data_IF_703362585522
#
_entry.id   IF_703362585522
#
_cell.length_a   1.000
_cell.length_b   1.000
_cell.length_c   1.000
_cell.angle_alpha   90.00
_cell.angle_beta   90.00
_cell.angle_gamma   90.00
#
_symmetry.space_group_name_H-M   'P 1'
#
loop_
_entity.id
_entity.type
_entity.pdbx_description
1 polymer ?
#
# COMPACT_ATOMS: atom_id res chain seq x y z
N UNK A 1 -21.93 6.15 17.38
CA UNK A 1 -21.29 7.14 18.02
C UNK A 1 -20.41 7.24 19.65
N UNK A 2 -19.08 6.97 19.21
CA UNK A 2 -18.73 6.43 20.98
C UNK A 2 -18.39 7.51 21.41
N UNK A 3 -19.10 7.71 22.56
CA UNK A 3 -19.11 8.92 23.38
C UNK A 3 -17.29 9.08 24.14
N UNK A 4 -16.67 9.82 23.72
CA UNK A 4 -15.23 10.26 24.15
C UNK A 4 -15.58 10.44 25.70
N UNK A 5 -15.21 9.72 26.83
CA UNK A 5 -14.92 9.66 28.53
C UNK A 5 -13.74 10.84 28.73
N UNK A 6 -13.28 11.81 28.07
CA UNK A 6 -11.93 12.62 27.98
C UNK A 6 -12.20 13.63 28.49
N UNK A 7 -11.97 13.77 30.38
CA UNK A 7 -11.76 14.90 30.38
C UNK A 7 -11.18 15.90 30.24
N UNK A 8 -11.62 17.39 29.41
CA UNK A 8 -11.34 18.28 29.26
C UNK A 8 -9.90 19.08 30.03
N UNK A 9 -9.70 19.09 31.17
CA UNK A 9 -9.34 19.89 31.99
C UNK A 9 -7.64 19.09 32.19
N UNK A 10 -7.93 17.47 32.16
CA UNK A 10 -6.87 16.65 31.80
C UNK A 10 -6.19 16.50 30.64
N UNK A 11 -6.71 16.50 29.55
CA UNK A 11 -6.15 16.74 28.46
C UNK A 11 -5.51 18.44 28.31
N UNK A 12 -6.14 19.29 28.64
CA UNK A 12 -4.97 20.69 28.80
C UNK A 12 -4.04 20.72 29.33
N UNK A 13 -4.05 19.77 30.55
CA UNK A 13 -3.39 19.92 31.40
C UNK A 13 -1.79 19.23 30.57
N UNK A 14 -2.19 17.89 30.06
CA UNK A 14 -1.33 16.76 29.27
C UNK A 14 -0.51 17.88 28.34
N UNK A 15 -1.28 18.81 27.43
CA UNK A 15 -0.60 19.71 26.49
C UNK A 15 0.06 20.57 27.07
N UNK A 16 -0.14 21.07 27.98
CA UNK A 16 0.97 22.40 28.99
C UNK A 16 2.18 21.90 29.28
N UNK A 17 2.22 20.35 29.88
CA UNK A 17 3.23 19.69 29.90
C UNK A 17 4.22 19.45 28.71
N UNK A 18 3.15 18.91 27.95
CA UNK A 18 4.16 18.40 26.81
C UNK A 18 4.95 19.72 26.12
N UNK A 19 4.69 20.69 26.64
CA UNK A 19 5.16 22.47 26.17
C UNK A 19 6.36 22.33 26.23
N UNK A 20 6.77 21.49 26.85
CA UNK A 20 8.41 21.89 27.43
C UNK A 20 9.34 20.65 27.08
N UNK A 21 10.23 20.95 26.08
CA UNK A 21 11.19 20.38 25.44
C UNK A 21 12.43 18.96 26.13
N UNK A 22 12.46 20.02 27.19
CA UNK A 22 13.40 18.98 28.26
C UNK A 22 13.52 20.09 29.67
N UNK A 23 13.80 18.89 30.91
CA UNK A 23 14.23 19.62 32.09
C UNK A 23 14.32 20.65 32.35
N UNK A 24 15.49 21.27 31.70
CA UNK A 24 15.72 22.62 32.29
C UNK A 24 15.40 23.96 30.88
N UNK A 25 14.66 23.64 30.09
CA UNK A 25 13.76 24.72 29.58
C UNK A 25 13.21 25.67 30.45
N UNK A 26 12.74 26.65 30.58
CA UNK A 26 12.18 27.44 31.43
C UNK A 26 11.53 28.23 30.56
N UNK A 27 10.07 28.11 30.45
CA UNK A 27 9.14 28.49 29.81
C UNK A 27 8.33 29.73 30.26
N UNK A 28 8.19 30.58 29.84
CA UNK A 28 7.09 31.83 30.09
C UNK A 28 5.93 31.45 29.77
N UNK A 29 4.75 32.11 30.19
CA UNK A 29 3.67 32.26 30.12
C UNK A 29 3.03 32.43 28.17
N UNK A 30 3.59 33.34 27.71
CA UNK A 30 3.53 33.79 26.92
C UNK A 30 4.02 32.39 25.70
N UNK A 31 5.14 31.98 25.55
CA UNK A 31 5.75 31.07 25.03
C UNK A 31 5.08 29.57 25.13
N UNK A 32 3.94 29.31 26.39
CA UNK A 32 3.75 28.22 26.54
C UNK A 32 2.39 28.24 25.63
N UNK A 33 1.58 29.73 25.74
CA UNK A 33 0.30 29.84 25.23
C UNK A 33 0.80 29.61 23.33
N UNK A 34 2.19 30.40 23.07
CA UNK A 34 2.11 30.28 21.80
C UNK A 34 2.42 29.09 20.92
N UNK A 35 3.13 27.67 21.96
CA UNK A 35 3.30 26.28 21.76
C UNK A 35 2.50 25.47 21.69
N UNK A 36 1.18 25.93 22.93
CA UNK A 36 -0.57 25.56 22.96
C UNK A 36 -1.15 25.43 22.16
N UNK A 37 -1.13 27.14 21.98
CA UNK A 37 -2.73 27.49 21.34
C UNK A 37 -3.31 27.69 22.61
N UNK A 38 -3.43 27.54 23.42
CA UNK A 38 -4.61 27.94 24.51
C UNK A 38 -4.77 29.02 25.00
N UNK A 39 -6.06 30.03 24.85
CA UNK A 39 -5.87 31.16 25.45
C UNK A 39 -5.02 31.59 27.06
N UNK A 40 -4.91 32.40 26.82
CA UNK A 40 -3.57 32.98 28.10
C UNK A 40 -4.37 32.93 29.51
N UNK A 41 -5.69 32.65 29.71
CA UNK A 41 -6.18 32.65 31.36
C UNK A 41 -6.08 30.95 31.37
N UNK A 42 -6.78 30.22 30.59
CA UNK A 42 -6.48 28.76 30.55
C UNK A 42 -4.96 28.43 30.30
N UNK A 43 -4.31 28.66 29.97
CA UNK A 43 -2.38 28.16 29.92
C UNK A 43 -2.20 28.43 31.47
N UNK A 44 -2.80 30.25 32.08
CA UNK A 44 -1.99 30.45 33.55
C UNK A 44 -2.30 29.64 34.20
N UNK A 45 -4.05 29.23 34.57
CA UNK A 45 -4.30 28.82 35.61
C UNK A 45 -3.95 26.62 35.43
N UNK A 46 -3.60 26.47 34.26
CA UNK A 46 -2.69 25.06 34.08
C UNK A 46 -1.46 25.07 34.44
N UNK A 47 -0.72 25.96 34.32
CA UNK A 47 0.16 25.98 34.89
C UNK A 47 0.49 26.31 36.09
N UNK A 48 -0.62 27.29 36.91
CA UNK A 48 -0.32 27.70 38.32
C UNK A 48 -1.02 26.22 38.63
N UNK A 49 -1.69 25.25 38.80
CA UNK A 49 -2.44 24.01 38.70
C UNK A 49 -1.42 23.21 39.04
N UNK A 50 -0.64 22.85 38.04
CA UNK A 50 0.36 21.88 38.12
C UNK A 50 1.77 22.27 38.59
N UNK A 51 1.92 23.27 38.87
CA UNK A 51 2.67 23.72 39.87
C UNK A 51 2.82 23.61 41.40
N UNK A 52 1.32 23.95 41.76
CA UNK A 52 0.85 23.39 43.20
C UNK A 52 0.64 21.76 43.03
N UNK A 53 0.10 20.67 42.17
CA UNK A 53 0.58 19.66 42.56
C UNK A 53 1.48 18.89 41.99
N UNK A 54 2.89 19.57 41.56
CA UNK A 54 4.63 19.22 41.77
C UNK A 54 4.68 19.18 40.62
N UNK A 55 3.95 18.81 39.32
CA UNK A 55 4.37 18.49 38.01
C UNK A 55 5.35 19.82 37.16
N UNK A 56 5.42 20.68 37.79
CA UNK A 56 6.13 21.92 37.26
C UNK A 56 6.94 22.45 38.36
N UNK A 57 7.69 23.38 38.19
CA UNK A 57 8.99 24.45 39.23
C UNK A 57 8.37 25.77 38.84
N UNK A 58 8.45 26.89 39.80
CA UNK A 58 8.29 28.62 39.57
C UNK A 58 9.71 28.69 39.39
N UNK A 59 10.07 29.11 38.36
CA UNK A 59 12.00 29.67 37.91
C UNK A 59 11.67 31.18 37.88
N UNK A 60 12.30 32.02 38.69
CA UNK A 60 12.00 33.32 38.62
C UNK A 60 11.04 33.89 38.96
N UNK A 61 10.26 34.91 38.62
CA UNK A 61 8.92 35.81 38.55
C UNK A 61 7.92 35.42 37.81
N UNK A 62 8.07 34.97 36.85
CA UNK A 62 7.78 34.43 35.34
C UNK A 62 7.83 33.37 34.74
N UNK A 63 8.61 32.49 34.97
CA UNK A 63 9.46 31.43 34.07
C UNK A 63 8.58 30.10 35.37
N UNK A 64 8.49 28.90 34.06
CA UNK A 64 8.36 27.59 34.84
C UNK A 64 9.12 26.53 33.93
N UNK A 65 9.24 25.73 34.69
CA UNK A 65 9.70 24.49 34.26
C UNK A 65 9.50 22.84 34.92
N UNK A 66 9.44 22.04 33.68
CA UNK A 66 8.50 20.65 33.93
C UNK A 66 9.88 19.67 35.00
N UNK A 67 9.37 19.80 35.81
CA UNK A 67 10.07 18.63 36.86
C UNK A 67 9.98 16.93 35.71
N UNK A 68 8.75 16.62 35.17
CA UNK A 68 9.04 15.31 34.69
C UNK A 68 10.22 15.90 33.18
N UNK A 69 10.43 14.57 33.35
CA UNK A 69 11.15 14.04 32.03
C UNK A 69 10.21 14.60 30.72
N UNK A 70 10.10 15.39 29.61
CA UNK A 70 9.81 15.19 28.75
C UNK A 70 9.58 14.01 27.71
N UNK A 71 8.25 13.67 28.10
CA UNK A 71 8.09 12.31 26.97
C UNK A 71 8.67 13.23 25.48
N UNK A 72 9.90 12.79 25.35
CA UNK A 72 10.43 13.08 24.10
C UNK A 72 9.44 12.03 23.31
N UNK A 73 8.43 12.45 22.60
CA UNK A 73 8.29 11.71 21.47
C UNK A 73 9.21 10.97 20.59
N UNK A 74 9.45 9.59 21.19
CA UNK A 74 10.22 9.13 21.01
C UNK A 74 10.16 9.17 19.39
N UNK A 75 10.92 9.69 18.75
CA UNK A 75 11.04 9.96 17.10
C UNK A 75 11.52 8.51 16.69
N UNK A 76 11.18 8.09 16.10
CA UNK A 76 11.07 6.86 15.58
C UNK A 76 12.09 6.80 14.46
N UNK A 77 12.51 6.32 13.94
CA UNK A 77 13.54 5.81 12.77
C UNK A 77 12.97 4.48 12.40
N UNK A 78 12.12 4.43 11.09
CA UNK A 78 11.62 2.86 10.14
C UNK A 78 12.47 3.00 8.62
N UNK A 79 12.56 2.36 8.38
CA UNK A 79 13.87 2.17 7.29
C UNK A 79 12.17 1.55 6.22
N UNK A 80 12.45 1.75 5.28
CA UNK A 80 11.38 1.50 3.95
C UNK A 80 12.08 0.91 3.02
N UNK A 81 12.14 -0.24 2.41
CA UNK A 81 13.13 -1.07 1.21
C UNK A 81 11.65 -1.33 0.37
N UNK A 82 11.93 -0.17 -0.45
CA UNK A 82 10.45 -0.33 -1.86
C UNK A 82 11.42 -1.46 -2.51
N UNK A 83 9.98 -2.08 -3.41
CA UNK A 83 10.08 -3.40 -4.06
C UNK A 83 10.93 -2.96 -5.89
N UNK A 84 10.63 -1.69 -6.71
CA UNK A 84 11.18 -1.00 -6.80
C UNK A 84 10.59 0.44 -7.30
N UNK A 85 10.76 1.41 -8.32
CA UNK A 85 10.38 2.63 -8.83
C UNK A 85 10.14 2.38 -9.67
N UNK A 86 9.92 1.33 -10.66
CA UNK A 86 9.64 0.81 -11.92
C UNK A 86 8.25 0.97 -12.28
N UNK A 87 7.63 0.08 -10.89
CA UNK A 87 6.05 0.24 -11.02
C UNK A 87 5.35 1.34 -10.77
N UNK A 88 4.04 1.65 -11.27
CA UNK A 88 3.35 3.21 -10.90
C UNK A 88 2.65 2.66 -9.14
N UNK A 89 2.32 1.72 -9.25
CA UNK A 89 1.32 1.16 -7.92
C UNK A 89 3.00 1.46 -6.34
N UNK A 90 4.05 1.21 -6.79
CA UNK A 90 5.09 1.39 -5.82
C UNK A 90 5.83 2.49 -5.38
N UNK A 91 5.62 3.51 -6.61
CA UNK A 91 5.82 4.96 -6.98
C UNK A 91 4.68 5.52 -5.59
N UNK A 92 3.18 5.25 -5.98
CA UNK A 92 2.45 5.96 -5.44
C UNK A 92 2.67 5.32 -3.61
N UNK A 93 2.94 4.35 -3.65
CA UNK A 93 2.82 3.82 -2.25
C UNK A 93 4.21 4.71 -1.15
N UNK A 94 5.27 4.74 -1.83
CA UNK A 94 6.81 5.52 -1.52
C UNK A 94 6.40 6.98 -1.17
N UNK A 95 5.50 7.80 -2.04
CA UNK A 95 5.20 8.71 -1.76
C UNK A 95 4.17 8.96 -0.68
N UNK A 96 2.88 7.85 -0.50
CA UNK A 96 2.21 8.26 0.41
C UNK A 96 2.79 7.49 1.88
N UNK A 97 3.97 7.02 1.91
CA UNK A 97 4.75 6.57 3.15
C UNK A 97 5.40 7.93 3.32
N UNK A 98 5.79 8.20 2.71
CA UNK A 98 7.06 9.54 2.91
C UNK A 98 5.71 10.80 3.52
N UNK A 99 4.74 10.72 2.94
CA UNK A 99 4.02 11.74 3.45
C UNK A 99 3.41 11.54 4.79
N UNK A 100 3.00 10.43 5.09
CA UNK A 100 2.50 10.03 6.82
C UNK A 100 3.71 9.87 7.36
N UNK A 101 4.86 9.84 7.13
CA UNK A 101 6.04 9.77 8.05
C UNK A 101 6.05 10.83 8.17
N UNK A 102 6.28 12.10 7.20
CA UNK A 102 6.61 13.71 7.66
C UNK A 102 5.18 13.89 8.28
N UNK A 103 3.94 13.52 8.64
CA UNK A 103 2.81 13.96 9.19
C UNK A 103 3.25 13.60 10.81
N UNK A 104 3.65 12.29 10.95
CA UNK A 104 3.63 11.51 11.86
C UNK A 104 5.37 11.80 12.98
N UNK A 105 5.83 12.78 12.61
CA UNK A 105 7.31 12.83 12.65
C UNK A 105 8.44 11.78 13.16
N UNK A 106 8.02 11.00 11.95
CA UNK A 106 8.86 9.51 11.74
C UNK A 106 10.21 9.98 10.86
N UNK A 107 11.02 9.12 10.91
CA UNK A 107 12.36 9.75 10.34
C UNK A 107 12.56 8.09 9.20
N UNK A 108 11.77 8.50 8.53
CA UNK A 108 11.48 7.46 7.24
C UNK A 108 12.93 7.12 6.28
N UNK A 109 13.91 5.87 6.35
CA UNK A 109 15.16 5.94 5.50
C UNK A 109 14.61 4.62 4.42
N UNK A 110 14.24 4.96 3.08
CA UNK A 110 14.14 4.80 1.89
C UNK A 110 15.05 3.86 1.35
N UNK A 111 14.88 2.72 1.08
CA UNK A 111 15.71 1.96 0.25
C UNK A 111 14.83 1.44 -0.95
N UNK A 112 15.18 1.10 -1.83
CA UNK A 112 15.23 0.10 -2.87
C UNK A 112 15.88 -0.60 -3.66
N UNK A 113 14.72 -2.23 -3.64
CA UNK A 113 14.95 -3.22 -3.69
C UNK A 113 15.30 -3.89 -5.40
N UNK A 114 15.07 -2.96 -6.22
CA UNK A 114 15.04 -3.30 -7.90
C UNK A 114 14.97 -4.15 -8.21
N UNK A 115 14.13 -5.00 -8.01
CA UNK A 115 13.32 -6.45 -8.12
C UNK A 115 14.77 -7.44 -7.98
N UNK A 116 15.84 -6.88 -7.45
CA UNK A 116 16.88 -7.80 -6.98
C UNK A 116 16.64 -8.33 -5.72
N UNK A 117 17.10 -9.76 -5.49
CA UNK A 117 16.95 -10.46 -4.52
C UNK A 117 18.61 -10.19 -3.58
N UNK A 118 19.80 -10.02 -4.64
CA UNK A 118 20.87 -9.52 -4.15
C UNK A 118 20.67 -7.90 -2.87
N UNK A 119 20.03 -7.36 -3.52
CA UNK A 119 19.99 -5.99 -3.34
C UNK A 119 19.15 -5.95 -1.70
N UNK A 120 18.30 -6.48 -2.10
CA UNK A 120 17.41 -6.45 -0.72
C UNK A 120 17.84 -7.22 0.50
N UNK A 121 18.35 -8.30 0.37
CA UNK A 121 19.60 -8.50 1.62
C UNK A 121 20.15 -7.82 1.86
N UNK A 122 20.97 -6.85 0.93
CA UNK A 122 21.90 -5.82 1.20
C UNK A 122 21.37 -4.48 2.12
N UNK A 123 20.03 -3.72 1.49
CA UNK A 123 19.18 -3.60 1.94
C UNK A 123 19.18 -3.59 3.48
N UNK A 124 18.53 -4.96 3.79
CA UNK A 124 18.60 -5.47 5.10
C UNK A 124 19.57 -5.25 6.08
N UNK A 125 20.77 -5.62 5.92
CA UNK A 125 21.60 -5.36 6.25
C UNK A 125 22.84 -4.12 6.48
N UNK A 126 22.01 -2.99 6.01
CA UNK A 126 22.53 -1.27 5.84
C UNK A 126 20.96 -1.14 7.04
N UNK A 127 19.73 -1.51 6.97
CA UNK A 127 18.71 -0.69 7.72
C UNK A 127 19.27 -1.25 9.75
N UNK A 128 20.06 -2.60 9.30
CA UNK A 128 20.51 -3.16 10.77
C UNK A 128 21.42 -2.57 11.38
N UNK A 129 22.87 -1.79 10.30
CA UNK A 129 23.34 -1.19 10.40
C UNK A 129 22.99 0.36 11.15
N UNK A 130 22.27 0.85 10.65
CA UNK A 130 21.41 1.92 10.13
C UNK A 130 21.04 1.98 11.95
N UNK A 131 20.86 1.25 12.74
CA UNK A 131 19.68 1.07 13.61
C UNK A 131 18.31 1.79 13.83
N UNK A 132 17.83 1.26 12.88
CA UNK A 132 16.42 1.40 12.68
C UNK A 132 15.48 0.86 13.64
N UNK A 133 14.12 1.40 14.06
CA UNK A 133 13.35 0.70 14.82
C UNK A 133 12.62 -0.07 14.10
N UNK A 134 12.03 -0.36 13.28
CA UNK A 134 11.42 -0.75 12.63
C UNK A 134 11.59 -0.98 10.77
N UNK A 135 11.62 -2.20 10.74
CA UNK A 135 11.23 -1.87 9.02
C UNK A 135 9.78 -2.39 8.38
N UNK A 136 9.86 -2.05 7.24
CA UNK A 136 9.09 -2.11 6.03
C UNK A 136 9.46 -2.44 5.11
N UNK A 137 9.29 -3.90 4.88
CA UNK A 137 9.97 -4.44 3.64
C UNK A 137 8.61 -5.00 2.57
N UNK A 138 9.04 -4.63 1.29
CA UNK A 138 8.30 -4.63 0.11
C UNK A 138 9.36 -5.20 -0.79
N UNK A 139 9.08 -6.54 -1.39
CA UNK A 139 10.14 -7.38 -2.16
C UNK A 139 9.51 -8.22 -3.13
N UNK A 140 9.56 -8.69 -4.47
CA UNK A 140 9.05 -9.32 -4.93
C UNK A 140 9.30 -10.90 -4.74
N UNK A 141 10.64 -11.54 -4.12
CA UNK A 141 10.86 -12.77 -5.04
C UNK A 141 10.92 -13.65 -3.04
N UNK A 142 9.33 -14.11 -3.10
CA UNK A 142 9.44 -14.94 -2.09
C UNK A 142 10.43 -16.07 -1.13
N UNK A 143 11.60 -16.13 -2.39
CA UNK A 143 12.61 -17.36 -1.65
C UNK A 143 13.69 -16.48 -0.62
N UNK A 144 13.71 -15.40 -0.40
CA UNK A 144 14.66 -14.27 0.27
C UNK A 144 14.18 -13.64 1.37
N UNK A 145 12.59 -13.70 1.41
CA UNK A 145 11.61 -13.46 2.56
C UNK A 145 11.79 -13.69 3.65
N UNK A 146 12.23 -15.70 3.67
CA UNK A 146 13.13 -16.12 5.07
C UNK A 146 14.65 -15.83 5.28
N UNK A 147 15.13 -14.89 4.37
CA UNK A 147 16.34 -15.12 5.14
C UNK A 147 16.53 -13.44 5.55
N UNK A 148 15.79 -12.36 4.70
CA UNK A 148 14.87 -11.21 4.92
C UNK A 148 14.66 -11.45 6.88
N UNK A 149 13.54 -12.48 7.13
CA UNK A 149 13.33 -12.52 8.58
C UNK A 149 14.29 -12.44 9.45
N UNK A 150 15.00 -13.64 9.06
CA UNK A 150 16.09 -14.10 10.01
C UNK A 150 17.13 -12.97 10.38
N UNK A 151 17.45 -12.12 9.26
CA UNK A 151 18.72 -11.18 9.89
C UNK A 151 17.80 -9.87 10.91
N UNK A 152 16.19 -9.49 10.33
CA UNK A 152 15.92 -8.75 11.42
C UNK A 152 15.51 -9.50 12.32
N UNK A 153 14.93 -10.87 12.80
CA UNK A 153 14.47 -11.19 14.20
C UNK A 153 15.82 -11.49 14.94
N UNK A 154 17.41 -11.77 14.01
CA UNK A 154 18.18 -11.85 14.53
C UNK A 154 18.93 -10.87 15.56
N UNK A 155 18.49 -9.13 15.20
CA UNK A 155 19.12 -8.03 15.31
C UNK A 155 17.79 -7.64 16.08
N UNK A 156 16.61 -8.58 16.55
CA UNK A 156 15.42 -7.42 17.12
C UNK A 156 14.46 -6.72 16.79
N UNK A 157 14.74 -6.37 15.41
CA UNK A 157 14.13 -5.50 14.48
C UNK A 157 13.15 -5.88 14.42
N UNK A 158 11.81 -5.63 14.83
CA UNK A 158 10.13 -5.90 14.24
C UNK A 158 10.03 -4.90 12.94
N UNK A 159 9.12 -5.93 12.28
CA UNK A 159 9.43 -5.65 10.83
C UNK A 159 7.54 -6.13 10.21
N UNK A 160 7.14 -5.34 9.03
CA UNK A 160 5.86 -5.55 8.79
C UNK A 160 6.24 -5.72 7.34
N UNK A 161 6.05 -6.89 6.52
CA UNK A 161 5.82 -7.49 5.19
C UNK A 161 4.77 -7.05 4.20
N UNK A 162 5.07 -5.93 3.12
CA UNK A 162 3.95 -5.77 2.40
C UNK A 162 3.78 -6.62 0.92
N UNK A 163 2.84 -7.11 0.82
CA UNK A 163 2.03 -7.64 -0.20
C UNK A 163 3.13 -9.41 -0.33
N UNK A 164 3.74 -9.42 0.15
CA UNK A 164 4.99 -10.55 0.02
C UNK A 164 4.60 -10.75 1.71
N UNK A 165 4.40 -12.14 2.07
CA UNK A 165 4.69 -12.46 3.25
C UNK A 165 5.74 -13.16 3.98
N UNK A 166 6.29 -12.72 4.85
CA UNK A 166 7.74 -12.82 5.68
C UNK A 166 7.50 -14.20 7.28
N UNK A 167 8.24 -14.86 7.09
CA UNK A 167 8.43 -15.85 8.46
C UNK A 167 8.32 -14.65 9.76
N UNK A 168 7.29 -14.20 10.52
CA UNK A 168 7.35 -14.00 11.91
C UNK A 168 7.15 -12.47 11.21
N UNK A 169 6.63 -11.89 10.32
CA UNK A 169 6.41 -10.61 10.40
C UNK A 169 4.81 -10.66 10.29
N UNK A 170 4.32 -9.05 10.07
CA UNK A 170 3.12 -8.64 10.36
C UNK A 170 2.70 -8.81 9.22
N UNK A 171 1.79 -9.29 8.43
CA UNK A 171 1.28 -8.98 6.87
C UNK A 171 1.01 -7.45 6.69
N UNK A 172 0.82 -6.82 5.52
CA UNK A 172 0.12 -6.10 5.42
C UNK A 172 -0.03 -5.69 3.76
N UNK A 173 -1.14 -5.96 3.07
CA UNK A 173 -1.05 -5.91 1.47
C UNK A 173 -2.65 -6.00 1.43
N UNK A 174 -2.85 -6.89 0.40
CA UNK A 174 -4.06 -6.80 -0.56
C UNK A 174 -4.50 -8.54 -0.07
N UNK A 175 -5.86 -8.48 0.11
CA UNK A 175 -6.19 -9.91 0.35
C UNK A 175 -6.75 -10.61 -1.52
N UNK A 176 -5.37 -11.09 -1.50
CA UNK A 176 -5.24 -11.59 -3.20
C UNK A 176 -6.09 -12.10 -3.76
N UNK A 177 -6.84 -13.31 -2.65
CA UNK A 177 -7.77 -14.44 -3.41
C UNK A 177 -9.04 -13.71 -3.70
N UNK A 178 -8.98 -12.96 -2.48
CA UNK A 178 -10.56 -12.22 -2.48
C UNK A 178 -10.20 -11.30 -3.88
N UNK A 179 -9.23 -10.51 -4.18
CA UNK A 179 -9.36 -9.65 -5.28
C UNK A 179 -9.33 -10.56 -6.79
N UNK A 180 -8.59 -11.37 -6.72
CA UNK A 180 -8.75 -11.98 -7.98
C UNK A 180 -10.14 -12.50 -8.06
N UNK A 181 -10.45 -13.33 -7.18
CA UNK A 181 -12.18 -13.30 -6.80
C UNK A 181 -13.15 -12.17 -7.48
N UNK A 182 -12.99 -10.69 -7.28
CA UNK A 182 -13.42 -9.95 -7.62
C UNK A 182 -13.71 -9.59 -9.36
N UNK A 183 -12.55 -9.85 -9.83
CA UNK A 183 -11.59 -9.70 -11.35
C UNK A 183 -12.58 -10.81 -11.93
N UNK A 184 -12.35 -12.14 -11.12
CA UNK A 184 -12.56 -13.19 -12.10
C UNK A 184 -14.41 -13.71 -12.51
N UNK A 185 -14.96 -13.03 -11.42
CA UNK A 185 -16.79 -12.69 -11.40
C UNK A 185 -17.05 -11.36 -12.49
N UNK A 186 -15.87 -10.63 -12.41
CA UNK A 186 -16.23 -9.44 -13.50
C UNK A 186 -16.04 -10.22 -14.86
N UNK A 187 -15.02 -10.71 -14.99
CA UNK A 187 -14.30 -11.48 -16.31
C UNK A 187 -15.62 -11.93 -16.80
N UNK A 188 -16.36 -13.08 -16.37
CA UNK A 188 -17.64 -14.08 -16.44
C UNK A 188 -18.89 -13.44 -17.03
N UNK A 189 -18.89 -12.19 -15.49
CA UNK A 189 -20.22 -11.85 -16.55
C UNK A 189 -20.19 -11.01 -17.77
N UNK A 190 -18.75 -10.57 -17.90
CA UNK A 190 -18.22 -10.13 -19.20
C UNK A 190 -18.43 -10.55 -20.61
N UNK A 191 -17.96 -11.89 -20.47
CA UNK A 191 -18.22 -12.82 -21.24
C UNK A 191 -19.68 -13.41 -21.43
N UNK A 192 -20.59 -13.85 -21.12
CA UNK A 192 -21.96 -14.06 -20.49
C UNK A 192 -22.23 -12.92 -21.56
N UNK A 193 -22.32 -11.71 -21.26
CA UNK A 193 -23.10 -10.34 -21.76
C UNK A 193 -22.48 -10.04 -23.67
N UNK A 194 -21.09 -10.26 -23.56
CA UNK A 194 -20.46 -9.58 -24.87
C UNK A 194 -19.96 -10.98 -25.58
N UNK A 195 -20.17 -12.15 -25.42
CA UNK A 195 -19.60 -13.49 -26.12
C UNK A 195 -20.40 -14.31 -26.19
N UNK A 196 -21.89 -13.98 -25.48
CA UNK A 196 -22.60 -15.59 -25.33
C UNK A 196 -21.95 -16.20 -24.17
N UNK A 197 -21.37 -15.78 -23.45
CA UNK A 197 -20.41 -17.33 -22.96
C UNK A 197 -19.67 -18.40 -23.29
N UNK A 198 -18.63 -17.61 -24.79
CA UNK A 198 -18.39 -18.33 -25.40
C UNK A 198 -16.66 -17.94 -25.44
N UNK A 199 -15.81 -18.47 -24.58
CA UNK A 199 -14.56 -18.19 -24.60
C UNK A 199 -13.33 -19.41 -25.13
N UNK A 200 -12.53 -19.28 -26.04
CA UNK A 200 -11.31 -20.53 -25.96
C UNK A 200 -10.74 -20.45 -25.78
N UNK A 201 -9.94 -19.61 -24.72
CA UNK A 201 -8.68 -19.98 -23.88
C UNK A 201 -8.83 -18.85 -22.64
N UNK A 202 -8.19 -19.22 -21.63
CA UNK A 202 -8.32 -18.42 -20.66
C UNK A 202 -6.78 -18.34 -20.33
N UNK A 203 -6.18 -17.17 -20.61
CA UNK A 203 -4.42 -16.48 -20.10
C UNK A 203 -4.41 -15.96 -18.98
N UNK A 204 -3.65 -16.83 -17.86
CA UNK A 204 -2.92 -16.24 -17.07
C UNK A 204 -1.67 -15.28 -16.88
N UNK A 205 -1.39 -14.25 -16.81
CA UNK A 205 -0.18 -13.41 -16.42
C UNK A 205 -0.12 -13.25 -15.07
N UNK A 206 0.82 -13.74 -14.82
CA UNK A 206 1.15 -14.37 -12.96
C UNK A 206 2.48 -13.82 -12.49
N UNK A 207 3.22 -14.16 -11.90
CA UNK A 207 4.44 -13.47 -11.32
C UNK A 207 5.01 -14.71 -10.51
N UNK A 208 5.75 -15.73 -11.32
CA UNK A 208 5.94 -17.16 -10.49
C UNK A 208 6.68 -17.00 -9.10
N UNK A 209 7.68 -15.95 -9.18
CA UNK A 209 8.91 -15.83 -8.21
C UNK A 209 8.09 -14.76 -6.76
N UNK A 210 7.26 -14.41 -6.87
CA UNK A 210 6.24 -13.94 -5.62
C UNK A 210 5.78 -15.15 -5.15
N UNK A 211 5.49 -16.09 -5.26
CA UNK A 211 4.81 -17.10 -4.29
C UNK A 211 3.49 -17.16 -4.08
N UNK A 212 2.96 -18.05 -2.95
CA UNK A 212 1.65 -18.90 -3.71
C UNK A 212 0.77 -17.54 -2.91
N UNK A 213 0.86 -16.78 -2.13
CA UNK A 213 -0.04 -15.63 -1.85
C UNK A 213 0.22 -14.98 -2.25
N UNK A 214 0.73 -13.97 -3.16
CA UNK A 214 0.55 -12.94 -5.03
C UNK A 214 -0.34 -14.40 -5.41
N UNK A 215 0.41 -15.00 -6.07
CA UNK A 215 0.02 -15.85 -7.20
C UNK A 215 -1.79 -16.40 -7.01
N UNK A 216 -2.37 -16.66 -5.59
CA UNK A 216 -3.51 -16.46 -5.12
C UNK A 216 -4.44 -15.52 -5.76
N UNK A 217 -4.49 -14.50 -6.16
CA UNK A 217 -5.40 -13.65 -7.12
C UNK A 217 -5.60 -14.50 -8.70
N UNK A 218 -4.45 -15.46 -8.72
CA UNK A 218 -5.27 -15.99 -10.23
C UNK A 218 -5.88 -17.13 -10.02
N UNK A 219 -5.50 -17.82 -8.79
CA UNK A 219 -6.52 -18.76 -8.25
C UNK A 219 -8.04 -18.26 -8.10
N UNK A 220 -8.02 -16.97 -6.99
CA UNK A 220 -9.09 -16.25 -6.78
C UNK A 220 -10.47 -15.90 -8.15
N UNK A 221 -9.43 -15.62 -9.16
CA UNK A 221 -9.93 -15.39 -10.68
C UNK A 221 -10.27 -16.51 -11.19
N UNK A 222 -9.82 -17.69 -11.44
CA UNK A 222 -10.31 -19.35 -11.68
C UNK A 222 -11.83 -19.28 -11.00
N UNK A 223 -11.51 -19.29 -9.52
CA UNK A 223 -12.75 -19.32 -8.73
C UNK A 223 -13.87 -18.90 -8.86
N UNK A 224 -13.74 -17.21 -8.81
CA UNK A 224 -14.51 -16.23 -9.06
C UNK A 224 -15.38 -16.44 -10.72
N UNK A 225 -14.29 -17.25 -11.60
CA UNK A 225 -14.70 -17.40 -13.18
C UNK A 225 -15.87 -18.72 -13.07
N UNK A 226 -15.16 -19.58 -12.45
CA UNK A 226 -16.07 -20.56 -12.78
C UNK A 226 -17.43 -20.27 -11.50
N UNK A 227 -17.79 -19.68 -10.70
CA UNK A 227 -18.75 -19.36 -9.99
C UNK A 227 -19.53 -18.89 -11.00
N UNK A 228 -19.27 -17.77 -11.24
CA UNK A 228 -20.06 -17.04 -12.85
C UNK A 228 -20.75 -18.36 -13.95
N UNK A 229 -19.79 -18.38 -14.39
CA UNK A 229 -19.48 -19.44 -15.61
C UNK A 229 -19.02 -20.65 -15.48
N UNK A 230 -19.89 -21.98 -14.85
CA UNK A 230 -19.03 -22.83 -14.37
C UNK A 230 -18.74 -23.89 -15.43
N UNK A 231 -19.37 -23.70 -16.69
CA UNK A 231 -18.26 -24.46 -18.41
C UNK A 231 -16.87 -23.82 -18.04
N UNK A 232 -16.60 -22.64 -17.65
CA UNK A 232 -15.15 -22.24 -17.81
C UNK A 232 -14.24 -23.41 -17.60
N UNK A 233 -14.64 -24.36 -16.53
CA UNK A 233 -13.37 -25.01 -15.97
C UNK A 233 -13.03 -26.00 -16.75
N UNK A 234 -13.65 -26.12 -17.91
CA UNK A 234 -13.32 -27.17 -19.30
C UNK A 234 -12.36 -26.01 -20.56
N UNK A 235 -12.89 -24.51 -20.35
CA UNK A 235 -11.58 -23.59 -21.25
C UNK A 235 -10.26 -24.31 -20.78
N UNK A 236 -9.48 -24.76 -21.79
CA UNK A 236 -8.24 -24.35 -22.30
C UNK A 236 -7.70 -23.26 -21.38
N UNK A 237 -6.42 -23.50 -20.21
CA UNK A 237 -6.06 -22.18 -19.90
C UNK A 237 -3.91 -22.63 -20.05
N UNK A 238 -4.13 -21.02 -20.29
CA UNK A 238 -2.54 -20.79 -20.34
C UNK A 238 -2.06 -19.72 -19.51
N UNK A 239 -0.76 -20.23 -18.84
CA UNK A 239 0.08 -19.96 -17.30
C UNK A 239 1.28 -18.85 -18.44
N UNK A 240 1.73 -17.65 -18.25
CA UNK A 240 2.85 -16.81 -18.41
C UNK A 240 3.53 -16.03 -17.07
N UNK A 241 4.68 -16.49 -17.21
CA UNK A 241 5.43 -16.09 -15.68
C UNK A 241 6.21 -14.40 -16.80
N UNK A 242 5.61 -12.83 -15.73
CA UNK A 242 5.63 -11.70 -16.72
C UNK A 242 6.85 -10.96 -16.15
N UNK A 243 8.06 -11.92 -15.20
CA UNK A 243 9.19 -11.35 -14.53
C UNK A 243 8.71 -10.23 -13.48
N UNK A 244 8.03 -10.21 -12.73
CA UNK A 244 7.79 -9.16 -11.44
C UNK A 244 6.51 -8.23 -12.66
N UNK A 245 5.84 -8.49 -13.61
CA UNK A 245 4.16 -7.94 -13.69
C UNK A 245 5.06 -6.64 -14.96
N UNK A 246 5.90 -6.77 -15.34
CA UNK A 246 7.10 -5.88 -16.17
C UNK A 246 6.08 -5.83 -17.39
N UNK A 247 5.51 -4.29 -17.97
CA UNK A 247 5.24 -4.11 -19.11
C UNK A 247 5.76 -4.93 -20.36
N UNK A 248 7.32 -4.61 -20.88
CA UNK A 248 7.97 -5.03 -21.71
C UNK A 248 8.22 -6.60 -22.21
N UNK A 249 8.36 -7.12 -20.58
CA UNK A 249 8.72 -8.64 -20.67
C UNK A 249 7.09 -9.12 -21.07
N UNK A 250 5.82 -8.75 -20.52
CA UNK A 250 4.66 -9.66 -20.88
C UNK A 250 4.15 -8.81 -22.65
N UNK A 251 4.29 -7.46 -22.47
CA UNK A 251 4.01 -7.25 -24.36
C UNK A 251 4.86 -8.60 -25.26
N UNK A 252 6.42 -8.61 -25.01
CA UNK A 252 6.81 -9.94 -25.69
C UNK A 252 5.99 -11.47 -25.64
N UNK A 253 5.67 -11.46 -24.32
CA UNK A 253 5.54 -12.87 -23.86
C UNK A 253 4.16 -13.24 -25.18
N UNK A 254 2.84 -12.31 -24.38
CA UNK A 254 1.93 -12.39 -25.45
C UNK A 254 2.01 -12.06 -26.79
N UNK A 255 2.96 -11.38 -27.58
CA UNK A 255 3.27 -11.32 -28.73
C UNK A 255 3.55 -12.77 -29.64
N UNK A 256 4.45 -13.51 -29.12
CA UNK A 256 4.94 -14.74 -29.25
C UNK A 256 3.80 -15.74 -29.34
N UNK A 257 2.93 -15.09 -28.26
CA UNK A 257 1.30 -16.60 -28.30
C UNK A 257 0.63 -16.19 -29.32
N UNK A 258 0.57 -14.88 -29.52
CA UNK A 258 -0.73 -14.39 -30.74
C UNK A 258 0.00 -14.86 -32.18
N UNK A 259 1.44 -14.30 -32.30
CA UNK A 259 2.25 -15.17 -33.34
C UNK A 259 1.72 -16.34 -33.99
N UNK A 260 1.45 -17.13 -32.72
CA UNK A 260 1.30 -18.95 -33.13
C UNK A 260 0.17 -19.59 -32.85
N UNK A 261 -0.90 -18.60 -32.67
CA UNK A 261 -2.60 -18.82 -32.28
C UNK A 261 -3.46 -18.15 -33.49
N UNK A 262 -4.45 -17.94 -34.02
CA UNK A 262 -5.41 -17.63 -34.83
C UNK A 262 -6.79 -17.78 -33.96
N UNK A 263 -7.60 -16.45 -34.55
CA UNK A 263 -8.78 -16.66 -34.20
C UNK A 263 -9.62 -17.03 -33.05
N UNK A 264 -8.69 -16.53 -32.00
CA UNK A 264 -9.36 -17.42 -30.53
C UNK A 264 -10.02 -15.72 -29.66
N UNK A 265 -10.52 -16.67 -28.67
CA UNK A 265 -11.72 -15.37 -27.94
C UNK A 265 -10.83 -15.85 -26.57
N UNK A 266 -9.98 -14.86 -26.46
CA UNK A 266 -9.42 -14.94 -25.06
C UNK A 266 -9.58 -13.96 -23.82
N UNK A 267 -9.92 -14.64 -22.95
CA UNK A 267 -10.03 -14.11 -21.42
C UNK A 267 -8.57 -14.27 -20.65
N UNK A 268 -8.23 -13.00 -20.23
CA UNK A 268 -6.96 -12.79 -20.16
C UNK A 268 -7.05 -11.70 -18.02
N UNK A 269 -6.30 -12.71 -17.61
CA UNK A 269 -6.57 -12.48 -15.94
C UNK A 269 -5.13 -12.01 -15.64
N UNK A 270 -4.31 -10.67 -15.69
CA UNK A 270 -3.60 -10.13 -14.89
C UNK A 270 -3.45 -10.11 -13.80
N UNK A 271 -1.53 -10.02 -13.15
CA UNK A 271 -1.57 -9.83 -11.63
C UNK A 271 -1.52 -8.93 -11.35
N UNK A 272 -1.28 -7.83 -12.55
CA UNK A 272 -1.28 -6.32 -12.20
C UNK A 272 -1.83 -5.20 -13.21
N UNK A 273 -1.84 -4.02 -13.70
CA UNK A 273 -2.03 -3.22 -14.64
C UNK A 273 -0.90 -3.06 -15.75
N UNK A 274 0.30 -3.37 -15.44
CA UNK A 274 1.27 -3.13 -16.05
C UNK A 274 1.24 -4.27 -17.29
N UNK A 275 0.72 -5.67 -16.42
CA UNK A 275 0.87 -6.80 -17.73
C UNK A 275 -0.88 -6.84 -18.47
N UNK A 276 -1.80 -6.19 -17.67
CA UNK A 276 -3.07 -6.49 -18.27
C UNK A 276 -2.71 -5.40 -19.53
N UNK A 277 -2.44 -3.88 -19.46
CA UNK A 277 -2.03 -2.98 -20.93
C UNK A 277 -1.31 -3.37 -21.34
N UNK A 278 -0.04 -4.60 -21.29
CA UNK A 278 1.10 -5.12 -22.05
C UNK A 278 -0.26 -6.02 -23.07
N UNK A 279 -0.82 -6.59 -22.39
CA UNK A 279 -1.40 -7.90 -22.88
C UNK A 279 -2.98 -7.13 -24.38
N UNK A 280 -3.59 -6.30 -23.68
CA UNK A 280 -4.08 -5.38 -24.52
C UNK A 280 -3.54 -5.15 -26.00
N UNK A 281 -2.48 -4.03 -25.62
CA UNK A 281 -1.39 -3.57 -26.86
C UNK A 281 -1.15 -4.91 -27.48
N UNK A 282 -0.69 -5.90 -27.18
CA UNK A 282 -0.07 -6.85 -28.35
C UNK A 282 -1.32 -7.40 -29.16
N UNK A 283 -2.62 -7.45 -28.25
CA UNK A 283 -4.02 -7.59 -29.39
C UNK A 283 -4.47 -6.51 -30.19
N UNK A 284 -3.89 -5.12 -29.32
CA UNK A 284 -4.21 -4.01 -30.66
C UNK A 284 -3.07 -4.68 -32.04
N UNK A 285 -1.89 -4.44 -31.53
CA UNK A 285 -0.39 -4.80 -32.84
C UNK A 285 -0.95 -5.35 -33.02
N UNK A 286 -1.69 -6.90 -33.08
CA UNK A 286 -1.68 -8.18 -33.86
C UNK A 286 -3.38 -7.63 -34.76
N UNK A 287 -4.09 -6.63 -34.59
CA UNK A 287 -5.48 -6.44 -35.20
C UNK A 287 -6.64 -7.03 -34.24
N UNK A 288 -6.08 -7.96 -33.42
CA UNK A 288 -7.44 -8.75 -32.63
C UNK A 288 -8.23 -8.28 -31.47
N UNK A 289 -7.51 -7.21 -30.89
CA UNK A 289 -8.44 -6.46 -29.97
C UNK A 289 -9.56 -6.98 -29.65
N UNK A 290 -10.35 -7.31 -30.43
CA UNK A 290 -12.12 -7.79 -30.13
C UNK A 290 -12.00 -9.36 -29.86
N UNK A 291 -11.24 -10.00 -29.79
CA UNK A 291 -10.61 -11.51 -29.31
C UNK A 291 -10.37 -11.11 -28.20
N UNK A 292 -10.23 -10.32 -27.47
CA UNK A 292 -9.97 -10.32 -25.78
C UNK A 292 -10.74 -9.62 -24.59
N UNK A 293 -10.69 -10.44 -24.10
CA UNK A 293 -11.51 -9.13 -22.52
C UNK A 293 -10.22 -9.52 -21.21
N UNK A 294 -9.78 -8.11 -20.83
CA UNK A 294 -8.73 -8.13 -20.14
C UNK A 294 -9.11 -7.85 -18.77
N UNK A 295 -8.57 -8.31 -17.24
CA UNK A 295 -8.80 -7.91 -16.19
C UNK A 295 -7.43 -7.34 -15.45
N UNK A 296 -7.26 -6.15 -15.06
CA UNK A 296 -5.85 -5.98 -14.03
C UNK A 296 -6.31 -5.96 -12.68
N UNK A 297 -5.09 -5.51 -11.93
CA UNK A 297 -5.44 -5.26 -10.95
C UNK A 297 -4.35 -4.13 -10.29
N UNK A 298 -4.57 -3.36 -9.33
CA UNK A 298 -4.22 -1.85 -9.10
C UNK A 298 -4.81 -0.77 -9.26
N UNK A 299 -5.72 -0.71 -9.88
CA UNK A 299 -6.84 0.57 -10.66
C UNK A 299 -5.46 1.90 -11.15
N UNK A 300 -4.26 1.47 -11.55
CA UNK A 300 -3.57 2.21 -11.75
C UNK A 300 -3.37 3.57 -12.55
N UNK A 301 -2.70 4.53 -13.37
CA UNK A 301 -3.68 5.89 -13.47
C UNK A 301 -4.01 5.56 -15.25
N UNK A 302 -2.91 4.39 -15.33
CA UNK A 302 -2.47 3.89 -17.06
C UNK A 302 -3.81 3.53 -17.51
N UNK A 303 -4.50 2.39 -16.66
CA UNK A 303 -5.74 1.26 -16.92
C UNK A 303 -6.73 2.01 -16.76
N UNK A 304 -7.05 3.27 -15.37
CA UNK A 304 -8.27 4.38 -15.38
C UNK A 304 -7.96 4.95 -16.58
N UNK A 305 -7.29 5.41 -17.44
CA UNK A 305 -7.28 6.20 -18.07
C UNK A 305 -7.38 5.51 -19.85
N UNK A 306 -6.91 4.08 -19.85
CA UNK A 306 -7.29 3.15 -20.80
C UNK A 306 -8.47 2.88 -20.36
N UNK A 307 -9.75 2.60 -19.67
CA UNK A 307 -10.84 2.31 -19.01
C UNK A 307 -11.62 3.66 -19.56
N UNK A 308 -11.16 4.80 -20.16
CA UNK A 308 -11.91 5.75 -20.02
C UNK A 308 -11.95 5.91 -21.76
N UNK A 309 -11.45 5.03 -22.31
CA UNK A 309 -11.56 4.73 -24.23
C UNK A 309 -12.53 4.40 -24.31
N UNK A 310 -13.45 4.81 -25.45
CA UNK A 310 -14.67 4.20 -25.79
C UNK A 310 -14.33 2.62 -27.10
N UNK A 311 -15.12 1.77 -26.14
CA UNK A 311 -14.73 0.13 -26.44
C UNK A 311 -13.74 -0.55 -26.05
N UNK A 312 -13.01 -0.07 -24.90
CA UNK A 312 -11.57 -0.72 -24.54
C UNK A 312 -12.07 -1.73 -24.35
N UNK A 313 -10.81 -3.18 -24.36
CA UNK A 313 -10.94 -4.40 -23.68
C UNK A 313 -10.46 -4.62 -22.04
N UNK A 314 -10.04 -3.57 -22.05
CA UNK A 314 -9.35 -3.77 -20.30
C UNK A 314 -10.72 -3.31 -19.64
N UNK A 315 -11.30 -4.31 -19.28
CA UNK A 315 -12.86 -4.20 -18.90
C UNK A 315 -13.01 -4.11 -17.75
N UNK A 316 -12.30 -4.04 -17.15
CA UNK A 316 -11.66 -3.66 -15.32
C UNK A 316 -10.15 -3.95 -14.69
N UNK A 317 -10.32 -3.27 -13.49
CA UNK A 317 -8.82 -3.64 -12.80
C UNK A 317 -9.27 -3.62 -10.86
N UNK A 318 -8.87 -4.26 -10.42
CA UNK A 318 -9.08 -4.28 -9.04
C UNK A 318 -8.28 -3.12 -8.69
N UNK A 319 -8.91 -1.99 -7.94
CA UNK A 319 -8.63 -1.15 -6.73
C UNK A 319 -7.93 -1.68 -5.60
N UNK A 320 -6.66 -1.55 -5.18
CA UNK A 320 -6.05 -1.36 -3.53
C UNK A 320 -5.99 -0.23 -3.22
N UNK A 321 -6.19 0.95 -3.50
CA UNK A 321 -5.81 2.32 -3.50
C UNK A 321 -4.10 2.44 -2.76
N UNK A 322 -3.59 2.50 -3.44
CA UNK A 322 -2.09 2.88 -2.85
C UNK A 322 -1.57 3.91 -1.95
N UNK A 323 -2.24 4.81 -2.45
CA UNK A 323 -2.65 6.11 -1.58
C UNK A 323 -2.99 6.10 -0.36
N UNK A 324 -3.50 5.21 0.00
CA UNK A 324 -3.82 4.89 1.68
C UNK A 324 -2.90 3.62 2.39
N UNK A 325 -2.21 3.34 1.84
CA UNK A 325 -0.73 2.28 2.47
C UNK A 325 -0.06 3.17 3.22
N UNK A 326 0.31 4.40 2.86
CA UNK A 326 1.54 5.31 3.85
C UNK A 326 0.44 5.53 5.00
N UNK A 327 -0.19 6.16 4.96
CA UNK A 327 -0.98 6.08 6.76
C UNK A 327 -1.37 5.30 7.59
N UNK A 328 -1.91 3.83 7.31
CA UNK A 328 -1.90 3.31 7.72
C UNK A 328 -1.15 2.20 8.30
N UNK A 329 0.20 1.95 7.01
CA UNK A 329 1.31 1.06 7.58
C UNK A 329 2.30 1.93 8.40
N UNK A 330 2.50 3.60 8.57
CA UNK A 330 3.50 4.44 9.63
C UNK A 330 2.15 4.47 10.81
N UNK A 331 0.72 3.96 10.90
CA UNK A 331 0.19 3.76 12.25
C UNK A 331 0.10 2.68 12.77
N UNK A 332 0.29 1.39 11.69
CA UNK A 332 0.95 0.21 12.56
C UNK A 332 2.12 0.24 12.95
N UNK A 333 3.27 0.29 12.33
CA UNK A 333 4.57 0.38 12.78
C UNK A 333 4.63 1.22 14.12
N UNK A 334 3.75 2.84 14.07
CA UNK A 334 3.97 3.18 15.62
C UNK A 334 2.94 2.60 16.49
N UNK A 335 2.20 1.54 16.45
CA UNK A 335 1.51 0.60 17.21
C UNK A 335 2.34 -0.53 17.46
N UNK A 336 3.25 -1.14 16.67
CA UNK A 336 4.26 -1.94 16.97
C UNK A 336 5.26 -1.25 17.81
N UNK A 337 5.62 -0.34 17.54
CA UNK A 337 6.70 0.31 18.32
C UNK A 337 6.22 0.42 20.15
N UNK A 338 5.27 0.96 20.17
CA UNK A 338 4.63 1.26 21.30
C UNK A 338 4.16 0.20 22.20
N UNK A 339 4.13 -1.25 21.47
CA UNK A 339 4.04 -2.36 22.27
C UNK A 339 2.82 -2.66 22.39
N UNK A 340 1.54 -2.47 21.43
CA UNK A 340 0.12 -2.33 21.78
C UNK A 340 0.13 -3.87 20.74
N UNK A 341 -1.01 -4.27 20.87
CA UNK A 341 -1.71 -5.51 20.30
C UNK A 341 -2.17 -5.53 19.01
N UNK A 342 -1.44 -5.44 18.17
CA UNK A 342 -1.61 -5.34 16.55
C UNK A 342 -2.23 -7.01 16.11
N UNK A 343 -3.30 -6.64 14.66
CA UNK A 343 -3.21 -8.54 14.22
C UNK A 343 -2.19 -9.05 13.45
N UNK A 344 -2.06 -10.34 13.16
CA UNK A 344 -0.97 -10.99 12.25
C UNK A 344 -1.05 -10.28 10.78
N UNK A 345 -2.25 -9.90 10.20
CA UNK A 345 -2.27 -9.41 8.95
C UNK A 345 -3.26 -8.27 9.10
N UNK A 346 -2.88 -7.37 8.39
CA UNK A 346 -3.58 -5.84 8.25
C UNK A 346 -3.81 -6.36 6.46
N UNK A 347 -4.94 -6.20 6.17
CA UNK A 347 -6.08 -6.47 4.20
C UNK A 347 -5.98 -5.05 4.06
N UNK A 348 -6.08 -4.69 3.13
CA UNK A 348 -6.62 -3.10 2.06
C UNK A 348 -7.76 -3.77 1.98
N UNK A 349 -8.59 -2.64 1.49
CA UNK A 349 -10.46 -2.68 1.24
C UNK A 349 -9.91 -2.50 -0.09
N UNK A 350 -10.82 -3.57 -1.06
CA UNK A 350 -11.05 -4.35 -2.60
C UNK A 350 -12.07 -3.78 -3.43
N UNK A 351 -12.33 -2.64 -4.22
CA UNK A 351 -13.14 -2.49 -5.39
C UNK A 351 -13.02 -2.52 -6.74
N UNK A 352 -13.72 -3.24 -7.38
CA UNK A 352 -13.87 -3.12 -9.14
C UNK A 352 -13.78 -2.34 -9.41
N UNK A 353 -12.96 -1.63 -10.42
CA UNK A 353 -12.59 -0.67 -11.05
C UNK A 353 -13.42 -1.13 -12.47
N UNK A 354 -13.97 -0.29 -13.43
CA UNK A 354 -14.71 -0.67 -14.56
C UNK A 354 -15.12 0.60 -15.77
N UNK A 355 -15.31 0.47 -16.88
CA UNK A 355 -15.54 1.77 -17.39
C UNK A 355 -16.42 2.53 -17.38
N UNK A 356 -17.60 1.95 -16.40
CA UNK A 356 -18.38 2.50 -16.29
C UNK A 356 -18.46 3.37 -14.99
N UNK A 357 -17.41 2.95 -13.65
CA UNK A 357 -17.83 3.54 -12.44
C UNK A 357 -16.16 3.94 -12.20
N UNK A 358 -15.32 3.93 -13.29
CA UNK A 358 -13.83 5.02 -13.07
C UNK A 358 -14.10 6.21 -12.58
N UNK A 359 -14.62 7.06 -13.40
CA UNK A 359 -15.37 8.44 -13.24
C UNK A 359 -15.39 8.84 -11.59
N UNK A 360 -16.43 7.86 -11.21
CA UNK A 360 -17.12 8.00 -9.71
C UNK A 360 -16.06 7.69 -8.61
N UNK A 361 -15.30 6.47 -8.96
CA UNK A 361 -14.55 6.03 -8.14
C UNK A 361 -13.06 7.20 -8.15
N UNK A 362 -12.61 7.26 -9.08
CA UNK A 362 -11.31 8.05 -9.43
C UNK A 362 -12.13 9.36 -10.30
N UNK A 363 -12.81 10.56 -9.78
CA UNK A 363 -13.26 11.93 -10.37
C UNK A 363 -11.95 12.67 -10.19
N UNK A 364 -10.72 12.88 -9.95
CA UNK A 364 -10.07 13.96 -9.76
C UNK A 364 -8.97 13.81 -11.09
N UNK A 365 -8.64 12.52 -11.84
CA UNK A 365 -7.91 11.72 -12.81
C UNK A 365 -8.07 13.04 -13.65
N UNK A 366 -9.11 14.06 -13.90
CA UNK A 366 -8.78 14.72 -15.12
C UNK A 366 -8.47 16.29 -14.60
N UNK A 367 -7.66 16.15 -13.81
CA UNK A 367 -7.41 17.66 -12.86
C UNK A 367 -5.68 17.26 -13.00
N UNK A 368 -5.40 16.21 -13.03
CA UNK A 368 -3.86 16.05 -13.44
C UNK A 368 -3.19 15.99 -14.63
N UNK A 369 -4.59 16.13 -15.76
CA UNK A 369 -3.55 16.41 -17.09
C UNK A 369 -4.82 17.29 -17.75
N UNK A 370 -4.46 18.63 -17.69
CA UNK A 370 -5.17 19.93 -19.05
C UNK A 370 -4.55 18.79 -20.09
N UNK A 371 -5.90 18.38 -20.76
CA UNK A 371 -5.94 18.03 -22.62
C UNK A 371 -5.12 19.40 -23.17
N UNK A 372 -3.84 17.99 -23.55
CA UNK A 372 -3.28 18.60 -24.88
C UNK A 372 -4.29 19.00 -25.67
N UNK A 373 -4.71 20.35 -26.30
CA UNK A 373 -5.84 20.66 -27.00
C UNK A 373 -5.01 20.65 -28.45
#
# INVERSE_FOLDING_TARGET
MKRSYTIQSVRRAAVVIRAFSSQSEVLELRAVVDRTRLNKGTAFRMLETLVEVGFLDRVGKQGYRSRLQPVRARHFRIGYASQSNLLPFTGIVTDSLLSAASEADVDLVVLTNKFSSRLALENAEKFIEEKVDLVIDSQINYDVAAQISARFSDAGIPFIAVDIPHPGAIYFGADNYKAGRLAGRHLARWAVKHWNATADLIMYLGVDAAGPMLNSRLIGMRDGLIEILPESKHIPICHYDTKGGQFDATLDLVRKHLRRRNGQRVLVGAVNDSAALAALQAFREAGRERECGVVGQDASIEARREMRRPSTRLIASVAYFPENYGPQLIKLALEILEKKRVPPAVFMEHEIVTPENVNKIYPNDSWMHPSAS
#
